data_IF_142912945427
#
_entry.id   IF_142912945427
#
_cell.length_a   1.000
_cell.length_b   1.000
_cell.length_c   1.000
_cell.angle_alpha   90.00
_cell.angle_beta   90.00
_cell.angle_gamma   90.00
#
_symmetry.space_group_name_H-M   'P 1'
#
loop_
_entity.id
_entity.type
_entity.pdbx_description
1 polymer ?
#
# COMPACT_ATOMS: atom_id res chain seq x y z
N UNK A 1 34.35 -48.74 -46.52
CA UNK A 1 33.25 -47.80 -46.43
C UNK A 1 32.94 -47.34 -45.00
N UNK A 2 33.81 -46.03 -44.68
CA UNK A 2 33.40 -45.67 -43.39
C UNK A 2 32.76 -44.62 -43.31
N UNK A 3 31.54 -44.59 -42.42
CA UNK A 3 30.63 -43.61 -42.36
C UNK A 3 31.00 -43.26 -40.96
N UNK A 4 30.87 -41.87 -41.58
CA UNK A 4 31.29 -40.76 -40.89
C UNK A 4 30.22 -39.87 -39.84
N UNK A 5 29.62 -40.14 -38.68
CA UNK A 5 28.52 -39.76 -38.13
C UNK A 5 29.20 -38.26 -37.28
N UNK A 6 28.47 -37.01 -38.02
CA UNK A 6 28.69 -36.03 -37.72
C UNK A 6 27.47 -35.76 -36.36
N UNK A 7 28.04 -35.45 -35.27
CA UNK A 7 27.70 -34.87 -33.67
C UNK A 7 26.80 -33.06 -34.27
N UNK A 8 25.90 -33.24 -34.27
CA UNK A 8 24.93 -32.24 -34.30
C UNK A 8 25.33 -31.71 -32.39
N UNK A 9 25.82 -30.16 -32.07
CA UNK A 9 25.61 -29.86 -30.48
C UNK A 9 24.14 -28.97 -30.80
N UNK A 10 23.46 -29.64 -30.30
CA UNK A 10 22.12 -28.48 -29.45
C UNK A 10 22.65 -27.77 -28.75
N UNK A 11 23.10 -26.37 -28.75
CA UNK A 11 23.12 -25.42 -27.33
C UNK A 11 22.14 -24.71 -27.38
N UNK A 12 21.20 -25.72 -26.58
CA UNK A 12 19.79 -24.92 -25.64
C UNK A 12 19.96 -23.49 -24.95
N UNK A 13 19.97 -22.50 -25.61
CA UNK A 13 20.16 -21.44 -25.11
C UNK A 13 19.02 -20.79 -24.28
N UNK A 14 19.31 -21.31 -22.64
CA UNK A 14 18.23 -21.15 -21.52
C UNK A 14 18.34 -19.03 -21.87
N UNK A 15 16.99 -18.97 -22.43
CA UNK A 15 16.79 -17.31 -21.96
C UNK A 15 16.49 -17.40 -20.62
N UNK A 16 16.92 -16.52 -19.90
CA UNK A 16 16.70 -15.73 -18.76
C UNK A 16 15.72 -14.57 -18.95
N UNK A 17 14.80 -14.85 -19.06
CA UNK A 17 13.95 -13.07 -19.21
C UNK A 17 14.01 -12.85 -17.22
N UNK A 18 14.46 -11.93 -17.13
CA UNK A 18 14.83 -11.11 -16.16
C UNK A 18 13.46 -10.56 -16.28
N UNK A 19 12.40 -10.82 -15.73
CA UNK A 19 11.31 -10.18 -15.71
C UNK A 19 11.67 -8.97 -14.78
N UNK A 20 12.20 -7.74 -15.32
CA UNK A 20 12.29 -6.47 -14.85
C UNK A 20 11.05 -6.12 -13.41
N UNK A 21 10.36 -6.37 -12.46
CA UNK A 21 10.00 -5.87 -11.35
C UNK A 21 10.23 -3.94 -12.08
N UNK A 22 9.49 -3.64 -12.64
CA UNK A 22 9.52 -2.31 -12.36
C UNK A 22 8.68 -1.39 -11.24
N UNK A 23 9.16 -1.81 -10.08
CA UNK A 23 8.80 -0.65 -8.60
C UNK A 23 7.80 0.61 -8.96
N UNK A 24 7.02 0.84 -8.91
CA UNK A 24 5.91 1.83 -8.73
C UNK A 24 7.25 3.10 -8.62
N UNK A 25 7.67 4.41 -9.83
CA UNK A 25 8.25 5.10 -8.99
C UNK A 25 7.41 6.26 -8.63
N UNK A 26 7.52 6.39 -7.10
CA UNK A 26 6.54 7.73 -7.05
C UNK A 26 7.50 8.72 -7.17
N UNK A 27 7.25 9.56 -8.21
CA UNK A 27 7.80 10.52 -8.19
C UNK A 27 8.24 12.11 -7.54
N UNK A 28 7.08 12.00 -6.12
CA UNK A 28 7.26 12.38 -5.12
C UNK A 28 7.27 11.47 -4.05
N UNK A 29 7.99 11.94 -2.73
CA UNK A 29 7.60 11.41 -1.37
C UNK A 29 5.93 11.45 -1.08
N UNK A 30 5.53 10.28 -1.27
CA UNK A 30 3.87 9.90 -0.85
C UNK A 30 3.64 10.94 0.41
N UNK A 31 4.46 10.74 0.79
CA UNK A 31 4.39 11.74 2.89
C UNK A 31 4.28 12.93 2.45
N UNK A 32 5.31 13.45 2.36
CA UNK A 32 5.05 15.28 1.61
C UNK A 32 3.85 15.97 1.68
N UNK A 33 3.22 15.31 0.78
CA UNK A 33 1.98 15.82 0.52
C UNK A 33 0.31 15.81 1.12
N UNK A 34 0.84 14.88 2.00
CA UNK A 34 -0.63 14.06 2.69
C UNK A 34 -0.68 14.74 3.82
N UNK A 35 -0.32 15.81 4.46
CA UNK A 35 -1.00 16.67 5.16
C UNK A 35 -1.14 16.00 6.48
N UNK A 36 -2.92 15.83 6.96
CA UNK A 36 -3.42 15.59 8.11
C UNK A 36 -3.64 13.99 8.17
N UNK A 37 -3.41 13.26 6.87
CA UNK A 37 -3.58 12.18 6.56
C UNK A 37 -2.09 11.10 7.51
N UNK A 38 -1.19 12.12 6.99
CA UNK A 38 0.50 10.97 7.49
C UNK A 38 0.38 11.43 9.34
N UNK A 39 -0.25 12.58 9.44
CA UNK A 39 -0.27 12.79 11.05
C UNK A 39 -1.50 12.11 11.76
N UNK A 40 -2.43 11.75 11.05
CA UNK A 40 -3.05 10.53 11.68
C UNK A 40 -2.79 9.21 11.71
N UNK A 41 -1.87 8.91 10.27
CA UNK A 41 -1.60 7.66 10.79
C UNK A 41 -0.98 7.17 11.73
N UNK A 42 0.06 8.51 12.46
CA UNK A 42 1.31 8.16 13.66
C UNK A 42 0.64 8.07 14.50
N UNK A 43 -0.43 8.06 14.74
CA UNK A 43 -1.03 8.36 16.46
C UNK A 43 -1.17 6.87 16.62
N UNK A 44 -1.19 6.49 17.99
CA UNK A 44 -1.15 5.28 18.78
C UNK A 44 -2.30 4.50 18.78
N UNK A 45 -3.25 4.93 18.38
CA UNK A 45 -4.21 4.46 18.47
C UNK A 45 -4.77 3.79 16.78
N UNK A 46 -4.26 3.93 15.90
CA UNK A 46 -4.07 3.75 14.89
C UNK A 46 -3.20 2.54 15.44
N UNK A 47 -1.97 2.47 15.70
CA UNK A 47 -1.04 1.07 15.84
C UNK A 47 -2.19 0.02 16.17
N UNK A 48 -2.64 0.65 17.13
CA UNK A 48 -3.34 -0.83 18.37
C UNK A 48 -4.84 -1.28 17.22
N UNK A 49 -5.03 -0.65 16.33
CA UNK A 49 -6.29 -1.01 14.93
C UNK A 49 -5.35 -1.87 14.18
N UNK A 50 -4.21 -1.33 13.47
CA UNK A 50 -4.06 -2.63 12.72
C UNK A 50 -3.40 -3.57 13.78
N UNK A 51 -2.37 -3.80 14.82
CA UNK A 51 -1.80 -4.84 15.64
C UNK A 51 -3.25 -5.37 15.80
N UNK A 52 -3.48 -6.42 15.11
CA UNK A 52 -4.74 -7.73 15.05
C UNK A 52 -3.97 -8.59 16.20
N UNK A 53 -3.28 -9.23 16.57
CA UNK A 53 -2.86 -9.93 17.48
C UNK A 53 -3.06 -9.83 19.06
N UNK A 54 -2.37 -8.30 19.26
CA UNK A 54 -2.48 -7.55 20.44
C UNK A 54 -1.08 -7.67 20.73
N UNK A 55 0.10 -8.19 19.68
CA UNK A 55 1.57 -8.48 20.55
C UNK A 55 2.56 -6.99 20.54
N UNK A 56 1.55 -5.95 20.54
CA UNK A 56 2.34 -4.53 20.02
C UNK A 56 3.42 -4.61 18.66
N UNK A 57 3.62 -4.93 18.22
CA UNK A 57 3.90 -5.00 16.79
C UNK A 57 2.91 -5.38 15.66
N UNK A 58 3.07 -4.31 15.05
CA UNK A 58 2.40 -4.63 13.40
C UNK A 58 3.58 -5.02 12.15
N UNK A 59 2.98 -6.06 11.81
CA UNK A 59 3.05 -6.97 10.65
C UNK A 59 2.85 -5.87 9.35
N UNK A 60 3.78 -6.67 8.26
CA UNK A 60 2.70 -6.23 6.99
C UNK A 60 1.81 -6.97 6.46
N UNK A 61 1.72 -7.94 6.98
CA UNK A 61 0.40 -8.85 6.55
C UNK A 61 -0.97 -7.97 7.38
N UNK A 62 -0.61 -7.83 9.15
CA UNK A 62 -1.67 -6.88 9.40
C UNK A 62 -1.71 -6.01 8.89
N UNK A 63 -0.95 -5.06 8.97
CA UNK A 63 -1.44 -3.80 8.16
C UNK A 63 -2.04 -4.19 6.47
N UNK A 64 -1.61 -4.78 5.82
CA UNK A 64 -2.22 -5.27 4.48
C UNK A 64 -3.70 -5.46 4.90
N UNK A 65 -3.97 -6.51 5.91
CA UNK A 65 -5.53 -7.15 5.98
C UNK A 65 -6.21 -5.96 6.32
N UNK A 66 -5.49 -5.23 7.47
CA UNK A 66 -6.40 -3.82 7.56
C UNK A 66 -6.85 -3.07 6.73
N UNK A 67 -5.91 -2.39 5.77
CA UNK A 67 -6.19 -1.77 4.71
C UNK A 67 -6.48 -1.90 3.69
N UNK A 68 -7.10 -3.50 2.98
CA UNK A 68 -8.24 -4.15 2.10
C UNK A 68 -8.97 -4.47 3.02
N UNK A 69 -9.30 -3.59 4.67
CA UNK A 69 -11.01 -4.11 5.06
C UNK A 69 -11.32 -2.63 4.70
N UNK A 70 -10.35 -1.70 5.00
CA UNK A 70 -10.93 -0.24 4.51
C UNK A 70 -11.26 -0.11 3.19
N UNK A 71 -10.31 -0.83 1.94
CA UNK A 71 -10.47 -0.50 0.63
C UNK A 71 -11.88 -1.34 0.46
N UNK A 72 -12.31 -2.27 1.00
CA UNK A 72 -13.69 -2.86 0.80
C UNK A 72 -14.94 -2.31 1.66
N UNK A 73 -14.83 -1.09 2.49
CA UNK A 73 -15.87 -0.41 3.61
C UNK A 73 -15.99 0.94 2.43
N UNK A 74 -15.18 1.56 1.54
CA UNK A 74 -15.07 2.10 0.56
C UNK A 74 -15.93 1.83 -0.77
N UNK A 75 -15.18 0.95 -1.30
CA UNK A 75 -15.60 -0.52 -2.25
C UNK A 75 -17.35 -0.55 -2.45
N UNK A 76 -18.14 0.21 -3.11
CA UNK A 76 -19.77 0.05 -2.22
C UNK A 76 -20.61 -1.24 -3.54
N UNK A 77 -20.04 -1.14 -5.10
CA UNK A 77 -20.42 -1.95 -5.89
C UNK A 77 -19.10 -2.90 -6.77
N UNK A 78 -18.11 -3.11 -5.42
CA UNK A 78 -17.30 -4.51 -5.33
C UNK A 78 -16.75 -4.68 -6.65
N UNK A 79 -16.83 -3.67 -7.52
CA UNK A 79 -15.84 -3.97 -8.52
C UNK A 79 -14.33 -3.46 -8.51
N UNK A 80 -13.81 -4.36 -7.48
CA UNK A 80 -12.33 -3.69 -7.47
C UNK A 80 -11.47 -2.51 -7.61
N UNK A 81 -12.34 -1.46 -8.13
CA UNK A 81 -11.91 0.00 -8.21
C UNK A 81 -12.44 1.00 -7.09
N UNK A 82 -11.85 2.59 -6.85
CA UNK A 82 -12.71 3.33 -6.00
C UNK A 82 -12.97 4.29 -7.00
N UNK A 83 -13.95 4.44 -7.44
CA UNK A 83 -14.02 6.03 -7.81
C UNK A 83 -14.66 7.03 -7.25
N UNK A 84 -14.38 8.62 -7.71
CA UNK A 84 -14.75 10.11 -6.67
C UNK A 84 -15.75 9.49 -6.37
N UNK A 85 -16.86 9.17 -6.38
CA UNK A 85 -18.41 8.41 -5.57
C UNK A 85 -18.17 8.04 -4.73
N UNK A 86 -17.48 6.70 -4.63
CA UNK A 86 -16.82 6.25 -3.50
C UNK A 86 -16.12 6.79 -2.44
N UNK A 87 -15.14 7.25 -2.89
CA UNK A 87 -13.77 8.15 -2.51
C UNK A 87 -14.48 9.25 -1.53
N UNK A 88 -15.23 9.92 -2.42
CA UNK A 88 -15.57 11.21 -1.87
C UNK A 88 -17.49 11.11 -1.44
N UNK A 89 -18.33 9.65 -1.07
CA UNK A 89 -19.58 9.75 -1.06
C UNK A 89 -19.47 10.08 0.22
N UNK A 90 -21.08 10.13 0.85
CA UNK A 90 -21.31 10.37 1.50
C UNK A 90 -20.78 10.50 3.39
N UNK A 91 -20.76 11.54 3.79
CA UNK A 91 -19.92 11.48 4.86
C UNK A 91 -20.10 10.20 6.29
N UNK A 92 -21.64 9.86 6.08
CA UNK A 92 -21.89 9.35 7.38
C UNK A 92 -21.66 7.58 7.11
N UNK A 93 -20.57 7.45 7.33
CA UNK A 93 -20.49 5.64 7.00
C UNK A 93 -20.13 5.34 8.77
N UNK A 94 -21.13 5.01 9.43
CA UNK A 94 -20.80 5.13 10.94
C UNK A 94 -19.72 3.34 10.88
N UNK A 95 -20.05 2.85 10.12
CA UNK A 95 -18.72 1.68 10.08
C UNK A 95 -17.11 1.86 10.00
N UNK A 96 -17.27 2.68 8.47
CA UNK A 96 -16.14 3.03 8.10
C UNK A 96 -15.30 3.96 9.45
N UNK A 97 -15.94 5.47 9.66
CA UNK A 97 -15.50 6.19 10.84
C UNK A 97 -15.05 5.71 12.04
N UNK A 98 -15.82 4.01 12.65
CA UNK A 98 -15.51 3.47 13.54
C UNK A 98 -14.54 2.54 13.47
N UNK A 99 -14.27 1.94 12.33
CA UNK A 99 -13.14 1.10 12.07
C UNK A 99 -11.75 2.23 11.62
N UNK A 100 -11.81 3.56 11.54
CA UNK A 100 -10.79 4.09 11.15
C UNK A 100 -10.20 5.20 12.38
N UNK A 101 -11.32 5.32 13.28
CA UNK A 101 -10.82 6.10 14.56
C UNK A 101 -10.96 7.74 14.25
N UNK A 102 -11.85 8.23 12.98
CA UNK A 102 -12.15 9.34 12.35
C UNK A 102 -10.96 9.72 11.46
N UNK A 103 -9.71 9.27 11.18
CA UNK A 103 -9.14 9.61 9.81
C UNK A 103 -9.95 9.24 8.35
N UNK A 104 -10.78 8.50 8.32
CA UNK A 104 -11.31 8.64 7.09
C UNK A 104 -11.49 9.70 6.68
N UNK A 105 -12.05 11.17 6.92
CA UNK A 105 -12.04 11.93 6.58
C UNK A 105 -10.98 12.85 5.47
N UNK A 106 -9.52 12.69 6.06
CA UNK A 106 -8.47 12.63 5.61
C UNK A 106 -8.06 11.82 4.39
N UNK A 107 -8.03 10.53 4.69
CA UNK A 107 -8.07 9.27 3.55
C UNK A 107 -8.91 9.86 2.11
N UNK A 108 -10.76 10.57 2.71
CA UNK A 108 -10.60 10.60 1.40
C UNK A 108 -11.01 11.83 0.75
N UNK A 109 -9.66 12.53 1.45
CA UNK A 109 -9.58 13.54 0.39
C UNK A 109 -9.41 13.44 -0.67
N UNK A 110 -10.12 14.55 -1.84
CA UNK A 110 -9.70 14.19 -3.77
C UNK A 110 -7.93 14.57 -3.57
N UNK A 111 -7.10 14.63 -2.75
CA UNK A 111 -5.87 14.76 -2.45
C UNK A 111 -4.91 13.75 -2.72
N UNK A 112 -5.31 12.98 -1.70
CA UNK A 112 -5.42 11.50 -1.22
C UNK A 112 -5.89 10.92 -2.68
N UNK A 113 -7.06 10.67 -3.06
CA UNK A 113 -7.06 9.73 -4.37
C UNK A 113 -6.38 10.09 -5.59
N UNK A 114 -5.49 11.26 -5.90
CA UNK A 114 -4.62 11.44 -6.82
C UNK A 114 -3.25 11.13 -6.47
N UNK A 115 -2.87 10.93 -4.98
CA UNK A 115 -1.90 10.51 -4.67
C UNK A 115 -1.75 8.92 -4.76
N UNK A 116 -2.85 8.36 -4.54
CA UNK A 116 -2.92 6.83 -5.09
C UNK A 116 -3.56 5.78 -6.60
N UNK A 117 -3.76 7.41 -6.96
CA UNK A 117 -4.20 6.81 -8.35
C UNK A 117 -2.85 7.52 -9.68
N UNK A 118 -2.08 6.14 -9.70
CA UNK A 118 -0.68 6.21 -10.12
C UNK A 118 -0.76 5.74 -11.69
N UNK A 119 -1.72 5.92 -12.02
CA UNK A 119 -1.31 5.73 -13.78
C UNK A 119 -2.70 6.70 -14.71
N UNK A 120 -3.03 7.77 -13.49
CA UNK A 120 -4.07 8.83 -14.02
C UNK A 120 -5.18 8.28 -14.84
N UNK A 121 -6.12 7.32 -14.38
CA UNK A 121 -6.98 7.07 -14.68
C UNK A 121 -8.58 7.54 -14.16
N UNK A 122 -8.23 8.26 -12.60
CA UNK A 122 -9.16 8.65 -12.18
C UNK A 122 -9.73 7.96 -11.43
N UNK A 123 -9.59 6.73 -11.32
CA UNK A 123 -10.06 5.69 -10.06
C UNK A 123 -8.57 5.35 -9.19
N UNK A 124 -8.86 4.39 -8.43
CA UNK A 124 -7.60 3.98 -7.20
C UNK A 124 -8.41 2.55 -7.23
N UNK A 125 -7.21 1.83 -7.71
CA UNK A 125 -7.45 0.20 -7.84
C UNK A 125 -6.96 -0.29 -6.58
N UNK A 126 -6.90 -1.75 -5.89
CA UNK A 126 -6.91 -2.19 -4.69
C UNK A 126 -5.62 -1.78 -4.71
N UNK A 127 -4.49 -2.60 -5.72
CA UNK A 127 -3.14 -2.53 -5.59
C UNK A 127 -2.42 -0.82 -5.58
N UNK A 128 -3.36 -0.11 -5.98
CA UNK A 128 -2.51 1.14 -6.01
C UNK A 128 -2.88 1.49 -4.67
N UNK A 129 -4.09 1.43 -4.11
CA UNK A 129 -4.45 1.66 -2.39
C UNK A 129 -3.61 0.63 -1.51
N UNK A 130 -3.34 -0.64 -1.71
CA UNK A 130 -2.47 -1.45 -0.74
C UNK A 130 -0.91 -0.45 -1.13
N UNK A 131 -0.52 -0.54 -2.41
CA UNK A 131 0.97 -0.25 -2.29
C UNK A 131 1.47 0.81 -2.20
N UNK A 132 0.68 1.82 -1.76
CA UNK A 132 0.74 3.89 -1.70
C UNK A 132 0.96 3.13 0.34
N UNK A 133 0.13 2.17 0.79
CA UNK A 133 0.08 1.77 2.20
C UNK A 133 1.32 1.19 2.71
N UNK A 134 1.49 0.62 1.74
CA UNK A 134 3.06 -0.42 2.04
C UNK A 134 4.04 0.61 1.83
N UNK A 135 4.10 1.67 1.22
CA UNK A 135 5.27 2.38 0.46
C UNK A 135 5.52 3.44 2.12
N UNK A 136 3.97 3.50 2.57
CA UNK A 136 3.95 4.35 4.07
C UNK A 136 4.98 3.25 5.23
N UNK A 137 4.70 2.25 5.23
CA UNK A 137 5.05 1.29 5.98
C UNK A 137 6.26 1.02 6.12
N UNK A 138 6.82 0.77 5.20
CA UNK A 138 8.26 0.89 4.72
C UNK A 138 9.37 2.06 4.88
N UNK A 139 9.02 3.02 5.36
CA UNK A 139 8.95 4.35 5.39
C UNK A 139 9.39 4.04 6.94
N UNK A 140 8.50 3.61 7.54
CA UNK A 140 8.16 3.43 9.27
C UNK A 140 9.73 2.63 9.59
N UNK A 141 9.58 1.75 8.93
CA UNK A 141 10.09 0.38 9.08
C UNK A 141 11.96 0.71 8.97
N UNK A 142 12.23 1.23 10.03
CA UNK A 142 13.46 1.41 10.29
C UNK A 142 14.28 0.84 10.11
N UNK A 143 13.80 -0.13 10.99
CA UNK A 143 14.74 -1.61 11.02
C UNK A 143 14.88 -2.21 10.10
N UNK A 144 14.11 -2.28 8.95
CA UNK A 144 14.04 -3.21 7.77
C UNK A 144 13.63 -4.77 8.41
N UNK A 145 13.00 -4.94 9.30
CA UNK A 145 12.25 -5.90 9.95
C UNK A 145 11.06 -6.82 9.47
N UNK A 146 10.49 -5.91 8.47
CA UNK A 146 8.79 -6.04 8.13
C UNK A 146 8.06 -6.14 9.23
N UNK A 147 7.97 -5.63 10.28
CA UNK A 147 7.41 -5.32 11.87
C UNK A 147 7.36 -3.58 12.35
N UNK A 148 6.67 -3.25 12.68
CA UNK A 148 6.67 -1.80 13.27
C UNK A 148 6.47 -1.64 14.68
N UNK A 149 7.39 -1.27 15.16
CA UNK A 149 7.26 -1.19 17.06
C UNK A 149 7.04 0.12 17.14
N UNK A 150 6.51 0.16 18.75
CA UNK A 150 6.26 1.78 19.23
C UNK A 150 7.28 2.76 18.82
N UNK A 151 8.44 2.43 18.75
CA UNK A 151 9.44 3.61 18.67
C UNK A 151 9.92 3.81 17.05
N UNK A 152 9.14 2.98 16.22
CA UNK A 152 9.64 3.34 15.14
C UNK A 152 8.13 3.80 14.29
N UNK A 153 6.72 3.51 15.18
CA UNK A 153 5.62 3.86 15.00
C UNK A 153 5.62 5.73 15.25
N UNK A 154 6.30 5.88 16.43
CA UNK A 154 6.25 7.06 17.36
C UNK A 154 7.26 7.84 16.73
N UNK A 155 7.78 7.42 15.77
CA UNK A 155 9.47 8.45 15.11
C UNK A 155 8.46 9.72 14.60
N UNK A 156 8.84 10.91 15.13
CA UNK A 156 8.46 12.04 14.20
C UNK A 156 9.15 12.60 13.61
N UNK A 157 8.81 13.11 12.09
CA UNK A 157 9.74 13.70 11.53
C UNK A 157 9.41 12.84 10.40
N UNK A 158 9.44 11.50 9.93
CA UNK A 158 9.32 10.99 8.93
C UNK A 158 8.33 10.89 8.17
N UNK A 159 7.16 11.75 8.00
CA UNK A 159 6.05 11.84 7.90
C UNK A 159 5.75 13.66 7.60
N UNK A 160 6.68 13.95 7.95
CA UNK A 160 6.14 14.98 8.64
C UNK A 160 7.11 16.57 7.50
N UNK A 161 8.36 15.90 7.07
CA UNK A 161 9.28 16.69 6.26
C UNK A 161 8.34 16.90 4.69
#
# INVERSE_FOLDING_TARGET
>A
MTVQFKKVAIISGMLLSVAAISLPVFAADPMLSTGGYARQLQKMDMMKMLDGDGNHMVTTAEADSYYNGIFDALNKDSDDTLEAKEWAGPTKNSKLDLTTGGYSRELRSMKMMRLMDTDGDHKVTRDEFLNYHRAVFSKLDTSSDQELDATEWAMKGLLSK
#
